data_IF_512619222623
#
_entry.id   IF_512619222623
#
_cell.length_a   1.000
_cell.length_b   1.000
_cell.length_c   1.000
_cell.angle_alpha   90.00
_cell.angle_beta   90.00
_cell.angle_gamma   90.00
#
_symmetry.space_group_name_H-M   'P 1'
#
loop_
_entity.id
_entity.type
_entity.pdbx_description
1 polymer ?
#
# COMPACT_ATOMS: atom_id res chain seq x y z
N UNK A 1 -18.12 14.19 16.10
CA UNK A 1 -16.81 14.04 16.99
C UNK A 1 -15.87 14.25 16.10
N UNK A 2 -14.79 15.38 16.80
CA UNK A 2 -13.67 15.94 16.51
C UNK A 2 -12.44 14.68 16.60
N UNK A 3 -11.99 14.36 15.66
CA UNK A 3 -10.66 13.25 15.99
C UNK A 3 -9.63 14.26 16.40
N UNK A 4 -9.08 13.62 17.14
CA UNK A 4 -7.96 14.58 18.07
C UNK A 4 -7.13 15.22 17.26
N UNK A 5 -6.70 16.30 17.31
CA UNK A 5 -5.64 16.92 16.30
C UNK A 5 -4.38 16.52 15.79
N UNK A 6 -4.10 15.61 17.59
CA UNK A 6 -2.50 15.31 17.67
C UNK A 6 -2.32 14.08 16.52
N UNK A 7 -3.60 13.38 16.57
CA UNK A 7 -3.51 12.23 16.18
C UNK A 7 -3.01 12.30 14.11
N UNK A 8 -3.96 13.45 14.06
CA UNK A 8 -3.84 14.12 12.63
C UNK A 8 -2.45 14.68 12.23
N UNK A 9 -1.88 15.05 13.41
CA UNK A 9 -0.46 15.99 12.87
C UNK A 9 0.67 14.66 13.28
N UNK A 10 0.20 13.66 13.52
CA UNK A 10 1.30 12.68 13.83
C UNK A 10 1.04 11.99 12.41
N UNK A 11 0.61 11.40 11.89
CA UNK A 11 -0.17 10.66 10.83
C UNK A 11 0.52 11.38 9.38
N UNK A 12 0.28 12.61 9.28
CA UNK A 12 0.72 13.72 8.37
C UNK A 12 2.28 13.79 8.49
N UNK A 13 3.15 14.16 9.94
CA UNK A 13 4.15 14.03 10.16
C UNK A 13 4.98 12.50 9.49
N UNK A 14 4.18 11.44 9.52
CA UNK A 14 4.70 9.88 9.57
C UNK A 14 4.83 9.81 7.99
N UNK A 15 3.49 10.38 7.39
CA UNK A 15 3.39 10.46 5.63
C UNK A 15 4.03 10.78 5.08
N UNK A 16 4.74 11.97 5.25
CA UNK A 16 5.59 13.25 4.61
C UNK A 16 7.26 12.69 4.84
N UNK A 17 7.49 12.22 6.10
CA UNK A 17 8.59 11.39 6.28
C UNK A 17 8.69 9.91 5.29
N UNK A 18 7.46 9.18 5.20
CA UNK A 18 7.84 7.94 4.65
C UNK A 18 7.27 8.59 3.36
N UNK A 19 7.15 9.07 2.07
CA UNK A 19 6.97 9.71 1.16
C UNK A 19 8.60 10.18 1.07
N UNK A 20 9.38 10.83 1.68
CA UNK A 20 10.41 11.10 1.23
C UNK A 20 11.39 10.32 1.37
N UNK A 21 11.45 9.11 2.37
CA UNK A 21 12.59 7.97 2.13
C UNK A 21 12.25 7.57 0.78
N UNK A 22 11.16 7.08 0.57
CA UNK A 22 10.80 6.63 -0.58
C UNK A 22 11.18 7.46 -2.05
N UNK A 23 11.38 8.45 -2.20
CA UNK A 23 11.91 9.37 -2.79
C UNK A 23 13.36 9.45 -2.85
N UNK A 24 13.71 8.91 -1.67
CA UNK A 24 15.08 8.75 -1.68
C UNK A 24 15.73 6.97 -1.85
N UNK A 25 14.99 6.21 -2.04
CA UNK A 25 15.09 4.83 -2.38
C UNK A 25 15.12 4.06 -1.32
N UNK A 26 15.48 4.45 -0.53
CA UNK A 26 15.95 4.02 0.93
C UNK A 26 15.05 2.95 2.44
N UNK A 27 14.37 2.38 1.51
CA UNK A 27 13.22 1.74 2.10
C UNK A 27 13.21 -0.06 1.13
N UNK A 28 13.95 -0.91 2.01
CA UNK A 28 13.60 -2.44 1.17
C UNK A 28 12.49 -3.13 2.32
N UNK A 29 11.76 -4.18 1.12
CA UNK A 29 10.84 -4.50 2.24
C UNK A 29 10.70 -5.52 0.82
N UNK A 30 10.23 -6.62 2.40
CA UNK A 30 10.20 -8.17 2.23
C UNK A 30 8.45 -8.65 2.37
N UNK A 31 7.99 -9.91 1.71
CA UNK A 31 6.81 -10.62 2.25
C UNK A 31 7.38 -11.83 2.11
N UNK A 32 6.43 -12.36 3.62
CA UNK A 32 6.74 -14.24 2.95
C UNK A 32 5.08 -14.64 2.39
N UNK A 33 5.43 -14.61 1.10
CA UNK A 33 4.28 -15.17 0.33
C UNK A 33 4.16 -16.26 0.13
N UNK A 34 2.90 -16.92 -0.24
CA UNK A 34 2.61 -18.75 -0.48
C UNK A 34 3.15 -19.08 -1.44
N UNK A 35 3.68 -19.02 -2.62
CA UNK A 35 3.71 -18.74 -3.80
C UNK A 35 5.28 -18.59 -4.12
N UNK A 36 5.32 -17.37 -3.56
CA UNK A 36 6.81 -16.73 -4.03
C UNK A 36 7.71 -16.74 -3.05
N UNK A 37 7.40 -17.77 -1.46
CA UNK A 37 8.74 -17.41 -0.50
C UNK A 37 8.83 -15.69 0.23
N UNK A 38 9.90 -15.88 0.31
CA UNK A 38 10.67 -14.67 1.23
C UNK A 38 11.27 -13.52 -0.19
N UNK A 39 10.39 -12.70 -0.84
CA UNK A 39 10.70 -12.08 -1.90
C UNK A 39 10.89 -10.23 -1.01
N UNK A 40 11.61 -9.65 -2.18
CA UNK A 40 12.32 -8.59 -1.96
C UNK A 40 12.01 -7.38 -2.82
N UNK A 41 11.39 -6.26 -2.44
CA UNK A 41 11.21 -5.50 -2.86
C UNK A 41 11.27 -3.63 -2.39
N UNK A 42 11.65 -2.87 -3.37
CA UNK A 42 11.42 -1.72 -2.58
C UNK A 42 10.18 -0.86 -2.29
N UNK A 43 10.19 -0.38 -1.27
CA UNK A 43 8.93 0.94 -1.34
C UNK A 43 9.27 2.05 -2.22
N UNK A 44 8.54 2.22 -3.66
CA UNK A 44 8.41 2.98 -4.28
C UNK A 44 7.61 4.19 -4.41
N UNK A 45 6.63 4.31 -3.15
CA UNK A 45 5.79 5.43 -2.99
C UNK A 45 4.71 4.37 -1.90
N UNK A 46 3.69 5.91 -1.64
CA UNK A 46 2.46 5.74 -0.83
C UNK A 46 1.34 6.21 -1.88
N UNK A 47 0.24 5.70 -2.00
CA UNK A 47 -0.73 6.26 -2.48
C UNK A 47 -2.09 6.25 -1.82
N UNK A 48 -2.58 6.70 -1.62
CA UNK A 48 -4.33 7.57 -1.14
C UNK A 48 -5.31 6.38 -1.73
N UNK A 49 -5.84 6.45 -3.28
CA UNK A 49 -6.53 6.18 -3.90
C UNK A 49 -6.01 4.93 -4.25
N UNK A 50 -6.57 3.82 -4.28
CA UNK A 50 -5.94 2.65 -5.07
C UNK A 50 -5.99 2.41 -6.61
N UNK A 51 -5.27 1.95 -7.22
CA UNK A 51 -5.66 1.64 -8.74
C UNK A 51 -6.80 1.65 -9.08
N UNK A 52 -7.28 2.34 -10.38
CA UNK A 52 -8.69 2.18 -10.87
C UNK A 52 -9.32 0.17 -11.36
N UNK A 53 -7.97 0.03 -11.99
CA UNK A 53 -7.60 -1.25 -12.80
C UNK A 53 -8.34 -2.80 -11.40
N UNK A 54 -8.32 -1.95 -9.74
CA UNK A 54 -8.09 -3.04 -8.71
C UNK A 54 -9.54 -3.43 -8.78
N UNK A 55 -10.64 -2.49 -8.82
CA UNK A 55 -12.00 -2.80 -8.96
C UNK A 55 -12.61 -3.34 -10.52
N UNK A 56 -12.16 -3.16 -11.52
CA UNK A 56 -12.36 -3.87 -12.93
C UNK A 56 -12.28 -5.47 -12.45
N UNK A 57 -13.71 -5.82 -12.12
CA UNK A 57 -14.08 -7.61 -12.14
C UNK A 57 -13.80 -7.61 -13.40
N UNK A 58 -12.89 -8.31 -14.06
CA UNK A 58 -12.84 -8.95 -15.50
C UNK A 58 -13.68 -9.81 -15.29
N UNK A 59 -15.49 -9.91 -15.08
CA UNK A 59 -15.93 -10.98 -15.76
C UNK A 59 -15.85 -11.01 -17.14
N UNK A 60 -15.03 -11.30 -17.68
CA UNK A 60 -15.48 -11.24 -19.38
C UNK A 60 -14.27 -12.61 -19.55
N UNK A 61 -15.04 -13.92 -19.04
CA UNK A 61 -14.10 -15.14 -20.06
C UNK A 61 -14.52 -15.19 -21.23
N UNK A 62 -13.92 -14.16 -22.01
CA UNK A 62 -13.79 -14.57 -23.68
C UNK A 62 -12.72 -14.20 -24.24
N UNK A 63 -11.77 -15.72 -24.84
CA UNK A 63 -10.79 -15.87 -25.66
C UNK A 63 -11.20 -14.63 -27.22
N UNK A 64 -10.31 -13.90 -27.49
CA UNK A 64 -9.18 -14.09 -28.47
C UNK A 64 -8.29 -12.62 -29.00
N UNK A 65 -7.10 -13.21 -29.18
CA UNK A 65 -6.48 -11.95 -29.54
C UNK A 65 -6.64 -10.81 -30.15
N UNK A 66 -5.65 -9.27 -29.70
CA UNK A 66 -5.56 -8.77 -30.88
C UNK A 66 -4.31 -7.94 -30.27
N UNK A 67 -3.48 -7.67 -30.49
CA UNK A 67 -2.14 -6.77 -30.71
C UNK A 67 -2.89 -5.13 -30.71
N UNK A 68 -2.52 -4.24 -29.78
CA UNK A 68 -2.69 -2.75 -30.35
C UNK A 68 -1.56 -2.27 -29.57
N UNK A 69 -0.56 -1.81 -29.67
CA UNK A 69 0.73 -0.56 -28.67
C UNK A 69 0.10 0.20 -28.38
N UNK A 70 0.80 0.90 -27.84
CA UNK A 70 0.74 2.16 -27.46
C UNK A 70 -0.91 2.68 -26.17
N UNK A 71 -0.20 3.33 -25.00
CA UNK A 71 -0.80 4.62 -24.61
C UNK A 71 0.27 4.79 -23.55
N UNK A 72 1.08 5.57 -24.16
CA UNK A 72 1.80 6.50 -22.93
C UNK A 72 1.03 7.00 -21.56
N UNK A 73 0.64 6.40 -20.66
CA UNK A 73 0.02 7.43 -19.62
C UNK A 73 1.37 7.80 -19.11
N UNK A 74 1.98 9.21 -18.95
CA UNK A 74 2.66 9.82 -18.43
C UNK A 74 1.93 10.09 -16.84
N UNK A 75 1.93 8.74 -16.02
CA UNK A 75 1.38 8.81 -14.69
C UNK A 75 1.86 10.26 -13.74
N UNK A 76 1.73 11.23 -13.97
CA UNK A 76 2.00 12.19 -12.70
C UNK A 76 1.37 11.73 -11.70
N UNK A 77 2.55 11.00 -10.61
CA UNK A 77 2.66 10.99 -9.43
C UNK A 77 1.44 12.35 -8.65
N UNK A 78 0.27 12.31 -8.68
CA UNK A 78 -0.26 13.55 -8.36
C UNK A 78 0.17 13.91 -6.94
N UNK A 79 1.44 14.68 -6.98
CA UNK A 79 1.32 15.80 -5.55
C UNK A 79 0.21 16.62 -5.08
N UNK A 80 -0.32 16.59 -5.73
CA UNK A 80 -1.58 17.68 -5.38
C UNK A 80 -2.96 17.00 -4.12
N UNK A 81 -2.42 16.10 -3.90
CA UNK A 81 -3.44 15.36 -2.79
C UNK A 81 -2.79 16.14 -1.09
N UNK A 82 -2.11 17.10 -1.37
CA UNK A 82 -1.78 17.72 -0.06
C UNK A 82 -2.45 19.16 -0.24
N UNK A 83 -3.03 19.29 -1.08
CA UNK A 83 -4.11 20.37 -1.06
C UNK A 83 -5.86 19.84 -1.05
N UNK A 84 -6.15 18.26 -0.94
CA UNK A 84 -7.40 18.53 -0.42
C UNK A 84 -7.42 18.51 1.17
N UNK A 85 -9.00 19.46 1.49
CA UNK A 85 -9.52 19.78 2.13
C UNK A 85 -9.26 18.13 3.22
N UNK A 86 -8.61 17.98 3.84
CA UNK A 86 -8.31 16.84 4.68
C UNK A 86 -8.89 17.17 6.20
N UNK A 87 -9.86 17.58 6.38
CA UNK A 87 -10.35 18.26 7.65
C UNK A 87 -11.06 16.77 7.96
N UNK A 88 -10.25 16.42 9.81
CA UNK A 88 -10.56 15.35 10.49
C UNK A 88 -11.12 13.96 10.19
N UNK A 89 -10.50 13.45 8.92
CA UNK A 89 -10.36 12.31 8.10
C UNK A 89 -9.38 11.12 8.39
N UNK A 90 -9.52 10.23 8.95
CA UNK A 90 -8.32 9.58 9.04
C UNK A 90 -8.15 8.82 7.36
N UNK A 91 -6.38 9.01 7.20
CA UNK A 91 -6.31 8.65 5.65
C UNK A 91 -5.35 7.13 5.67
N UNK A 92 -5.81 5.79 4.47
CA UNK A 92 -5.53 5.27 4.56
C UNK A 92 -4.76 5.09 3.45
N UNK A 93 -3.27 4.72 4.01
CA UNK A 93 -2.26 4.57 3.28
C UNK A 93 -1.95 2.86 2.39
N UNK A 94 -1.93 3.17 1.20
CA UNK A 94 -0.93 1.79 0.30
C UNK A 94 0.10 2.29 -0.26
N UNK A 95 1.12 1.13 0.32
CA UNK A 95 2.33 1.45 -0.10
C UNK A 95 2.22 0.40 -1.41
N UNK A 96 3.35 1.37 -2.23
CA UNK A 96 3.84 0.42 -3.87
C UNK A 96 4.87 -0.20 -3.57
N UNK A 97 4.99 -1.03 -4.10
CA UNK A 97 6.17 -2.18 -3.88
C UNK A 97 7.08 -2.41 -5.48
N UNK A 98 8.12 -1.93 -5.72
CA UNK A 98 8.65 -2.69 -6.62
C UNK A 98 9.44 -3.73 -6.66
N UNK A 99 9.65 -4.68 -7.01
CA UNK A 99 10.60 -5.90 -7.33
C UNK A 99 11.94 -5.35 -7.22
N UNK A 100 12.69 -5.97 -6.51
CA UNK A 100 14.33 -5.60 -6.71
C UNK A 100 14.93 -6.84 -7.10
N UNK A 101 14.16 -7.97 -7.51
CA UNK A 101 15.03 -9.12 -7.70
C UNK A 101 14.00 -9.87 -8.38
N UNK A 102 13.30 -9.95 -9.61
CA UNK A 102 11.88 -10.42 -10.06
C UNK A 102 11.01 -10.22 -9.74
N UNK A 103 9.95 -11.12 -8.86
CA UNK A 103 8.56 -11.12 -8.89
C UNK A 103 8.38 -10.82 -7.59
N UNK A 104 7.97 -9.77 -7.21
CA UNK A 104 7.17 -9.23 -5.85
C UNK A 104 5.90 -10.04 -5.21
N UNK A 105 5.15 -10.35 -6.39
CA UNK A 105 3.52 -10.88 -6.27
C UNK A 105 3.11 -11.41 -7.25
N UNK A 106 2.37 -12.88 -6.43
CA UNK A 106 1.76 -14.25 -7.36
C UNK A 106 0.47 -14.31 -6.74
N UNK A 107 0.05 -15.05 -7.84
CA UNK A 107 -1.86 -15.04 -7.42
C UNK A 107 -1.33 -16.14 -5.67
N UNK A 108 -2.35 -16.02 -4.94
CA UNK A 108 -1.99 -16.76 -3.95
C UNK A 108 -1.45 -15.99 -2.93
N UNK A 109 -0.75 -14.70 -2.98
CA UNK A 109 0.14 -14.41 -1.99
C UNK A 109 -0.57 -13.41 -1.13
N UNK A 110 -1.66 -12.88 -1.63
CA UNK A 110 -2.34 -11.67 -0.60
C UNK A 110 -3.09 -12.27 0.41
N UNK A 111 -2.77 -11.29 1.23
CA UNK A 111 -3.12 -11.87 3.12
C UNK A 111 -1.57 -11.81 3.68
N UNK A 112 -0.58 -12.07 2.79
CA UNK A 112 0.99 -11.97 2.91
C UNK A 112 1.17 -10.54 4.20
N UNK A 113 2.29 -10.92 4.91
CA UNK A 113 2.65 -9.45 6.20
C UNK A 113 3.82 -8.98 5.27
N UNK A 114 3.30 -8.24 5.05
CA UNK A 114 4.92 -6.94 4.11
C UNK A 114 5.83 -6.17 5.82
N UNK A 115 6.65 -6.19 5.26
CA UNK A 115 7.66 -5.79 6.26
C UNK A 115 8.85 -5.17 6.06
N UNK A 116 9.53 -4.10 6.89
CA UNK A 116 10.80 -3.88 6.38
C UNK A 116 11.84 -4.43 7.68
N UNK A 117 13.01 -4.21 7.37
CA UNK A 117 14.36 -4.91 8.67
C UNK A 117 15.27 -4.03 8.51
N UNK A 118 15.75 -3.22 9.90
CA UNK A 118 16.18 -2.27 9.90
C UNK A 118 17.78 -2.98 10.35
N UNK A 119 19.04 -2.21 10.24
CA UNK A 119 20.48 -2.19 10.20
C UNK A 119 20.55 -3.66 11.31
N UNK A 120 19.94 -3.57 12.20
CA UNK A 120 20.11 -4.85 13.42
C UNK A 120 19.19 -5.50 13.11
N UNK A 121 18.65 -6.44 12.13
CA UNK A 121 18.28 -7.57 11.65
C UNK A 121 16.79 -7.08 12.26
N UNK A 122 15.83 -5.97 12.93
CA UNK A 122 15.22 -6.21 13.83
C UNK A 122 13.79 -5.89 11.95
N UNK A 123 12.59 -6.92 12.49
CA UNK A 123 11.39 -6.73 11.18
C UNK A 123 10.61 -5.92 12.16
N UNK A 124 10.18 -5.03 11.32
CA UNK A 124 9.26 -4.07 11.61
C UNK A 124 8.19 -4.36 9.96
N UNK A 125 6.83 -4.66 11.24
CA UNK A 125 5.41 -4.72 9.92
C UNK A 125 5.12 -3.42 9.30
N UNK A 126 4.85 -3.51 8.12
CA UNK A 126 4.68 -2.29 7.58
C UNK A 126 2.96 -2.52 6.95
N UNK A 127 2.66 -3.37 6.24
CA UNK A 127 1.11 -3.99 5.74
C UNK A 127 0.99 -5.39 5.43
N UNK A 128 -0.40 -5.38 4.95
CA UNK A 128 -0.32 -6.42 4.42
C UNK A 128 -0.52 -6.30 3.06
N UNK A 129 -0.22 -7.39 2.21
CA UNK A 129 -0.09 -7.61 0.60
C UNK A 129 -1.31 -7.60 0.01
N UNK A 130 -1.84 -6.85 -0.38
CA UNK A 130 -2.99 -6.78 -1.30
C UNK A 130 -2.97 -7.68 -2.65
N UNK A 131 -1.94 -7.40 -3.49
CA UNK A 131 -1.81 -8.10 -5.11
C UNK A 131 -0.98 -7.16 -5.51
N UNK A 132 -0.69 -7.57 -6.87
CA UNK A 132 -0.24 -6.18 -7.93
C UNK A 132 -1.25 -5.84 -9.09
N UNK A 133 -0.82 -4.58 -9.33
CA UNK A 133 -1.19 -3.21 -10.64
C UNK A 133 -0.66 -3.81 -11.77
N UNK A 134 -1.63 -3.95 -12.64
CA UNK A 134 -0.61 -4.28 -14.22
C UNK A 134 -0.62 -2.72 -14.61
N UNK A 135 -1.73 -1.97 -14.61
CA UNK A 135 -1.04 -0.53 -14.94
C UNK A 135 -0.39 0.23 -13.83
N UNK A 136 0.22 0.06 -12.32
CA UNK A 136 0.72 0.85 -12.38
C UNK A 136 2.59 -0.21 -12.21
N UNK A 137 2.36 -1.55 -12.42
CA UNK A 137 3.04 -2.31 -12.78
C UNK A 137 3.83 -2.51 -10.89
N UNK A 138 3.20 -2.28 -9.76
CA UNK A 138 3.82 -2.00 -8.81
C UNK A 138 3.21 -3.71 -8.03
N UNK A 139 3.54 -3.88 -7.03
CA UNK A 139 2.98 -4.73 -5.59
C UNK A 139 1.86 -3.55 -4.78
N UNK A 140 0.90 -3.95 -3.82
CA UNK A 140 0.92 -3.24 -3.37
C UNK A 140 0.04 -3.74 -2.02
N UNK A 141 0.29 -2.57 -0.85
CA UNK A 141 -0.07 -3.33 0.35
C UNK A 141 -0.74 -2.10 1.06
N UNK A 142 -2.01 -2.96 2.24
CA UNK A 142 -2.51 -1.81 2.64
C UNK A 142 -1.81 -1.55 4.41
N UNK A 143 -1.05 -0.63 4.96
CA UNK A 143 -0.43 -0.25 5.60
C UNK A 143 -1.30 -0.55 6.84
N UNK A 144 -0.62 -0.90 7.93
CA UNK A 144 -1.06 -1.30 9.30
C UNK A 144 -2.19 0.04 10.03
N UNK A 145 -1.25 1.26 9.56
CA UNK A 145 -1.94 1.95 10.04
C UNK A 145 -3.35 2.62 9.95
N UNK A 146 -3.93 1.92 8.81
CA UNK A 146 -5.16 1.97 8.34
C UNK A 146 -5.80 1.24 9.51
N UNK A 147 -5.78 -0.27 10.31
CA UNK A 147 -6.03 -0.49 11.17
C UNK A 147 -6.15 0.61 12.48
N UNK A 148 -5.06 0.55 12.78
CA UNK A 148 -4.61 1.89 13.81
C UNK A 148 -5.29 2.40 13.93
N UNK A 149 -5.63 3.35 12.67
CA UNK A 149 -6.97 4.38 12.93
C UNK A 149 -8.72 4.06 13.18
N UNK A 150 -9.30 3.06 12.41
CA UNK A 150 -10.11 2.72 12.84
C UNK A 150 -10.30 2.08 13.97
N UNK A 151 -9.42 1.30 14.90
CA UNK A 151 -9.84 1.28 16.25
C UNK A 151 -9.73 2.28 17.39
N UNK A 152 -8.69 3.43 17.24
CA UNK A 152 -9.10 4.13 17.78
C UNK A 152 -10.47 5.61 17.98
N UNK A 153 -11.28 5.17 16.53
CA UNK A 153 -12.78 5.87 16.46
C UNK A 153 -13.25 5.45 17.73
N UNK A 154 -13.94 6.26 18.73
CA UNK A 154 -14.79 6.05 20.11
C UNK A 154 -16.00 5.30 19.81
N UNK A 155 -16.51 5.61 18.73
CA UNK A 155 -17.81 4.96 18.30
C UNK A 155 -17.51 3.77 17.87
N UNK A 156 -16.63 2.88 18.03
CA UNK A 156 -15.82 1.45 17.50
C UNK A 156 -15.03 0.93 18.33
N UNK A 157 -15.65 0.63 19.70
CA UNK A 157 -15.15 0.17 20.89
C UNK A 157 -15.11 -1.38 20.20
N UNK A 158 -14.43 -1.71 18.97
CA UNK A 158 -14.28 -3.76 18.32
C UNK A 158 -13.90 -4.17 20.31
N UNK A 159 -15.20 -4.92 20.38
CA UNK A 159 -15.18 -5.96 21.59
C UNK A 159 -14.61 -7.24 20.90
N UNK A 160 -13.17 -6.95 20.37
CA UNK A 160 -12.59 -8.68 19.92
C UNK A 160 -13.04 -9.50 20.64
N UNK A 161 -14.06 -9.97 20.38
CA UNK A 161 -14.37 -11.71 21.29
C UNK A 161 -13.90 -12.81 20.86
N UNK A 162 -12.30 -13.10 21.13
CA UNK A 162 -12.09 -14.01 20.34
C UNK A 162 -12.50 -15.39 21.32
N UNK A 163 -13.60 -16.41 20.22
CA UNK A 163 -14.64 -17.35 20.60
C UNK A 163 -13.43 -18.49 20.62
#
# INVERSE_FOLDING_TARGET
MMVDPRILDYQRCRYYNLLWSCKQKAIEVFKQGAQTRLTKGRLDGIVLVPPEDWYLHSGSDSNEGSDSASNTSTNSLSEDVASADCGDRIVVFLGLVKAADGQFSEKGDSGALVFAQDSHNTTVPLGVHLGKSTLWNAALFLSLEAFAAVGEKPEHQWDLTFL
#
